data_IF_091714002384
#
_entry.id   IF_091714002384
#
_cell.length_a   1.000
_cell.length_b   1.000
_cell.length_c   1.000
_cell.angle_alpha   90.00
_cell.angle_beta   90.00
_cell.angle_gamma   90.00
#
_symmetry.space_group_name_H-M   'P 1'
#
loop_
_entity.id
_entity.type
_entity.pdbx_description
1 polymer ?
#
# COMPACT_ATOMS: atom_id res chain seq x y z
N UNK A 1 -0.40 -16.93 45.17
CA UNK A 1 -1.79 -16.90 44.50
C UNK A 1 -2.26 -15.54 44.12
N UNK A 2 -1.98 -14.42 45.07
CA UNK A 2 -2.82 -13.64 44.71
C UNK A 2 -1.64 -12.36 44.02
N UNK A 3 -0.20 -12.94 44.47
CA UNK A 3 0.56 -11.91 43.18
C UNK A 3 0.82 -12.97 41.39
N UNK A 4 0.61 -13.63 41.48
CA UNK A 4 0.30 -15.11 40.21
C UNK A 4 -0.46 -13.93 39.43
N UNK A 5 -1.74 -13.48 39.79
CA UNK A 5 -2.82 -13.35 39.57
C UNK A 5 -2.59 -11.95 38.44
N UNK A 6 -1.93 -11.12 39.70
CA UNK A 6 -1.80 -9.48 39.32
C UNK A 6 -0.39 -9.38 38.01
N UNK A 7 0.45 -10.49 38.20
CA UNK A 7 1.37 -10.35 36.93
C UNK A 7 0.38 -10.39 35.47
N UNK A 8 -0.12 -11.73 36.07
CA UNK A 8 -0.95 -12.22 34.48
C UNK A 8 -2.54 -11.04 33.45
N UNK A 9 -2.99 -10.54 34.86
CA UNK A 9 -3.51 -9.44 34.28
C UNK A 9 -3.01 -7.87 33.77
N UNK A 10 -1.25 -7.75 34.39
CA UNK A 10 -0.69 -6.62 33.85
C UNK A 10 -0.33 -7.54 32.20
N UNK A 11 0.05 -8.29 32.06
CA UNK A 11 0.75 -8.90 30.89
C UNK A 11 -0.04 -9.44 29.84
N UNK A 12 -1.68 -9.26 30.06
CA UNK A 12 -2.78 -9.43 29.49
C UNK A 12 -3.05 -7.78 28.81
N UNK A 13 -2.90 -7.07 29.87
CA UNK A 13 -3.30 -5.49 29.65
C UNK A 13 -2.13 -4.65 28.66
N UNK A 14 -1.02 -5.14 28.64
CA UNK A 14 0.06 -4.61 27.88
C UNK A 14 -0.27 -5.14 26.73
N UNK A 15 -0.58 -6.33 25.96
CA UNK A 15 -1.19 -7.21 25.13
C UNK A 15 -1.64 -6.23 24.20
N UNK A 16 -3.01 -6.36 24.75
CA UNK A 16 -4.18 -5.39 24.40
C UNK A 16 -3.89 -3.45 23.76
N UNK A 17 -3.02 -2.76 24.24
CA UNK A 17 -2.43 -2.04 24.29
C UNK A 17 -1.74 -1.90 23.19
N UNK A 18 -0.87 -2.91 23.07
CA UNK A 18 0.17 -2.94 21.70
C UNK A 18 -0.99 -3.38 20.24
N UNK A 19 -2.15 -4.28 20.63
CA UNK A 19 -2.66 -4.11 19.62
C UNK A 19 -3.75 -2.79 18.85
N UNK A 20 -3.75 -2.26 19.80
CA UNK A 20 -4.56 -0.52 19.61
C UNK A 20 -3.75 0.25 18.78
N UNK A 21 -2.42 0.37 19.32
CA UNK A 21 -1.56 1.07 18.95
C UNK A 21 -0.99 0.67 17.49
N UNK A 22 -1.22 -0.43 17.23
CA UNK A 22 -1.04 -0.63 15.68
C UNK A 22 -2.02 -0.74 14.97
N UNK A 23 -2.90 -0.86 15.06
CA UNK A 23 -4.52 -0.88 14.33
C UNK A 23 -4.23 0.96 14.16
N UNK A 24 -4.23 1.75 14.95
CA UNK A 24 -4.56 3.47 15.02
C UNK A 24 -2.97 3.57 14.05
N UNK A 25 -2.17 3.38 13.75
CA UNK A 25 -0.80 3.61 12.96
C UNK A 25 -1.70 3.39 11.09
N UNK A 26 -1.78 2.37 11.03
CA UNK A 26 -2.31 1.74 9.77
C UNK A 26 -3.36 2.76 9.38
N UNK A 27 -4.21 2.91 9.96
CA UNK A 27 -5.36 3.69 9.52
C UNK A 27 -5.36 4.92 9.12
N UNK A 28 -3.95 5.61 9.54
CA UNK A 28 -3.43 6.70 9.86
C UNK A 28 -3.00 6.56 8.35
N UNK A 29 -1.75 5.89 7.90
CA UNK A 29 -1.04 5.65 6.76
C UNK A 29 -2.28 5.41 5.85
N UNK A 30 -3.62 5.07 5.88
CA UNK A 30 -4.06 4.91 4.83
C UNK A 30 -5.21 6.22 4.57
N UNK A 31 -5.54 7.03 5.31
CA UNK A 31 -6.04 8.20 5.44
C UNK A 31 -4.95 8.87 4.28
N UNK A 32 -3.59 8.95 4.72
CA UNK A 32 -2.55 9.65 4.48
C UNK A 32 -2.59 9.48 2.90
N UNK A 33 -2.76 8.59 2.79
CA UNK A 33 -2.41 7.23 1.23
C UNK A 33 -3.80 8.12 0.28
N UNK A 34 -4.92 7.76 1.18
CA UNK A 34 -6.20 8.80 0.37
C UNK A 34 -6.16 9.67 -0.23
N UNK A 35 -5.76 10.92 0.88
CA UNK A 35 -5.77 12.09 0.64
C UNK A 35 -4.85 12.43 -0.37
N UNK A 36 -3.47 11.85 -0.41
CA UNK A 36 -2.76 12.26 -1.16
C UNK A 36 -2.96 11.61 -2.61
N UNK A 37 -3.43 11.30 -3.12
CA UNK A 37 -3.95 10.31 -4.41
C UNK A 37 -4.86 10.27 -4.81
N UNK A 38 -6.52 10.33 -3.97
CA UNK A 38 -7.42 10.69 -4.34
C UNK A 38 -8.21 11.30 -5.41
N UNK A 39 -7.29 12.88 -5.93
CA UNK A 39 -7.63 13.52 -6.94
C UNK A 39 -7.51 13.45 -8.20
N UNK A 40 -6.43 12.40 -8.08
CA UNK A 40 -5.97 11.19 -9.27
C UNK A 40 -6.92 9.89 -9.52
N UNK A 41 -7.11 9.75 -8.78
CA UNK A 41 -8.19 8.50 -8.72
C UNK A 41 -9.71 9.04 -9.49
N UNK A 42 -10.14 10.13 -9.04
CA UNK A 42 -11.37 10.86 -9.21
C UNK A 42 -11.21 11.57 -11.21
N UNK A 43 -9.91 12.06 -11.25
CA UNK A 43 -9.75 12.37 -13.31
C UNK A 43 -9.81 10.98 -14.03
N UNK A 44 -8.86 9.80 -13.00
CA UNK A 44 -9.59 8.78 -13.50
C UNK A 44 -10.92 7.88 -14.04
N UNK A 45 -11.75 8.03 -12.71
CA UNK A 45 -13.17 7.47 -12.97
C UNK A 45 -13.62 8.76 -14.04
N UNK A 46 -13.56 9.96 -14.14
CA UNK A 46 -13.98 11.09 -15.02
C UNK A 46 -13.74 10.37 -16.69
N UNK A 47 -12.37 9.81 -16.83
CA UNK A 47 -11.88 9.74 -18.24
C UNK A 47 -12.65 8.28 -18.41
N UNK A 48 -12.42 7.33 -17.69
CA UNK A 48 -12.44 5.43 -17.75
C UNK A 48 -13.44 4.91 -16.67
N UNK A 49 -14.67 5.94 -16.23
CA UNK A 49 -15.90 5.61 -15.46
C UNK A 49 -15.66 4.27 -14.50
N UNK A 50 -14.17 4.23 -13.59
CA UNK A 50 -13.91 3.43 -12.77
C UNK A 50 -14.13 3.95 -11.63
N UNK A 51 -14.43 3.48 -10.58
CA UNK A 51 -15.02 4.27 -9.13
C UNK A 51 -13.99 4.84 -8.71
N UNK A 52 -13.47 6.00 -8.48
CA UNK A 52 -12.16 5.89 -7.85
C UNK A 52 -12.13 5.85 -6.29
N UNK A 53 -13.09 5.06 -5.73
CA UNK A 53 -12.91 4.35 -4.52
C UNK A 53 -12.36 3.06 -4.85
N UNK A 54 -12.51 2.40 -5.96
CA UNK A 54 -11.82 0.88 -6.63
C UNK A 54 -10.43 1.02 -6.69
N UNK A 55 -10.47 2.49 -7.43
CA UNK A 55 -8.93 2.51 -7.98
C UNK A 55 -8.25 2.98 -7.07
N UNK A 56 -8.55 3.67 -5.65
CA UNK A 56 -7.44 3.99 -4.37
C UNK A 56 -7.38 3.08 -3.53
N UNK A 57 -8.39 2.05 -3.25
CA UNK A 57 -8.45 0.39 -2.63
C UNK A 57 -7.06 -0.28 -3.35
N UNK A 58 -6.52 -0.45 -4.68
CA UNK A 58 -6.26 -1.44 -5.30
C UNK A 58 -4.82 -0.62 -5.04
N UNK A 59 -5.07 0.55 -5.34
CA UNK A 59 -3.38 1.33 -5.25
C UNK A 59 -2.90 1.21 -3.93
N UNK A 60 -3.67 1.18 -2.66
CA UNK A 60 -3.68 1.34 -1.52
C UNK A 60 -3.16 -0.02 -1.61
N UNK A 61 -3.83 -0.80 -1.66
CA UNK A 61 -3.17 -2.53 -1.11
C UNK A 61 -2.11 -3.12 -1.47
N UNK A 62 -2.27 -2.86 -2.96
CA UNK A 62 -1.22 -3.36 -4.11
C UNK A 62 0.38 -2.55 -3.64
N UNK A 63 0.06 -1.07 -3.28
CA UNK A 63 1.83 -0.56 -2.70
C UNK A 63 1.83 -0.63 -1.43
N UNK A 64 1.03 -1.03 -0.57
CA UNK A 64 1.52 -1.10 1.33
C UNK A 64 1.35 0.06 0.89
N UNK A 65 0.00 0.93 0.80
CA UNK A 65 -0.09 2.52 1.27
C UNK A 65 1.14 3.40 0.79
N UNK A 66 1.63 3.20 -0.27
CA UNK A 66 3.17 3.40 -1.22
C UNK A 66 4.19 3.15 -0.62
N UNK A 67 4.16 2.51 0.51
CA UNK A 67 5.33 1.81 1.80
C UNK A 67 5.58 0.80 1.42
N UNK A 68 5.86 0.20 0.39
CA UNK A 68 6.35 -1.27 -0.05
C UNK A 68 7.63 -0.96 -0.79
N UNK A 69 8.73 -1.65 -0.89
CA UNK A 69 9.91 -2.10 -1.21
C UNK A 69 9.49 -1.60 -2.79
N UNK A 70 8.76 -2.55 -3.82
CA UNK A 70 8.38 -2.35 -5.26
C UNK A 70 8.13 -0.87 -5.27
N UNK A 71 7.05 0.19 -4.45
CA UNK A 71 6.26 0.75 -4.86
C UNK A 71 7.56 2.12 -4.61
N UNK A 72 7.86 2.43 -3.69
CA UNK A 72 9.19 2.99 -3.64
C UNK A 72 10.23 3.69 -4.37
N UNK A 73 10.76 2.00 -5.09
CA UNK A 73 11.84 1.91 -6.14
C UNK A 73 11.54 2.51 -7.39
N UNK A 74 9.98 1.98 -7.88
CA UNK A 74 9.41 2.08 -9.12
C UNK A 74 7.90 3.01 -8.91
N UNK A 75 7.99 4.02 -8.23
CA UNK A 75 6.62 4.31 -8.04
C UNK A 75 5.62 3.73 -8.91
N UNK A 76 5.51 2.89 -9.18
CA UNK A 76 4.02 1.65 -9.46
C UNK A 76 3.44 0.90 -8.40
N UNK A 77 1.99 1.78 -7.97
CA UNK A 77 1.67 1.69 -7.00
C UNK A 77 0.56 0.44 -7.21
N UNK A 78 0.32 -0.02 -8.33
CA UNK A 78 -0.33 -1.17 -8.78
C UNK A 78 0.17 -2.21 -9.64
N UNK A 79 1.52 -2.71 -9.15
CA UNK A 79 2.06 -3.87 -9.28
C UNK A 79 1.95 -4.03 -10.87
N UNK A 80 1.98 -3.01 -11.53
CA UNK A 80 2.03 -3.62 -12.76
C UNK A 80 3.43 -4.04 -13.68
N UNK A 81 3.39 -4.85 -14.52
CA UNK A 81 4.39 -5.87 -15.63
C UNK A 81 4.47 -5.23 -16.84
N UNK A 82 5.95 -5.58 -16.87
CA UNK A 82 6.64 -5.13 -18.18
C UNK A 82 5.38 -4.96 -19.49
N UNK A 83 5.00 -6.49 -18.95
CA UNK A 83 4.71 -7.01 -20.79
C UNK A 83 5.37 -7.00 -21.83
N UNK A 84 4.91 -7.20 -23.01
CA UNK A 84 6.13 -6.94 -24.58
C UNK A 84 6.29 -5.79 -25.09
N UNK A 85 5.10 -4.58 -24.69
CA UNK A 85 5.10 -3.51 -25.09
C UNK A 85 5.93 -1.89 -24.36
N UNK A 86 6.06 -2.74 -23.65
CA UNK A 86 6.72 -1.86 -22.36
C UNK A 86 8.68 -1.48 -22.73
N UNK A 87 8.47 -0.01 -23.28
CA UNK A 87 9.89 0.44 -23.54
C UNK A 87 10.73 1.32 -22.62
N UNK A 88 9.58 1.84 -21.41
CA UNK A 88 10.33 2.73 -20.07
C UNK A 88 11.20 1.91 -19.26
N UNK A 89 11.49 2.44 -18.27
CA UNK A 89 12.34 2.37 -17.32
C UNK A 89 11.73 0.70 -16.04
N UNK A 90 12.24 0.16 -15.76
CA UNK A 90 12.13 -1.25 -15.31
C UNK A 90 12.70 -1.47 -13.54
N UNK A 91 11.81 -1.92 -13.00
CA UNK A 91 12.47 -2.60 -12.08
C UNK A 91 12.62 -4.12 -11.53
N UNK A 92 13.47 -5.04 -11.37
CA UNK A 92 13.21 -6.46 -10.78
C UNK A 92 12.69 -6.44 -9.37
N UNK A 93 11.71 -7.45 -9.43
CA UNK A 93 11.22 -7.64 -8.00
C UNK A 93 10.50 -9.35 -8.04
N UNK A 94 11.18 -9.43 -6.84
CA UNK A 94 10.26 -10.99 -6.52
C UNK A 94 8.57 -10.71 -5.85
N UNK A 95 8.15 -11.78 -6.94
CA UNK A 95 6.26 -11.78 -6.61
C UNK A 95 6.09 -13.17 -6.93
N UNK A 96 5.28 -13.39 -7.90
CA UNK A 96 4.59 -14.56 -8.21
C UNK A 96 5.56 -15.72 -8.54
N UNK A 97 6.72 -15.22 -9.35
CA UNK A 97 7.62 -15.38 -9.65
C UNK A 97 8.72 -14.74 -9.01
N UNK A 98 10.32 -15.46 -9.11
CA UNK A 98 11.41 -15.06 -8.89
C UNK A 98 12.31 -13.53 -9.70
N UNK A 99 12.42 -12.65 -9.12
CA UNK A 99 13.11 -11.32 -10.64
C UNK A 99 12.44 -11.25 -11.48
N UNK A 100 10.67 -10.83 -11.19
CA UNK A 100 10.24 -9.93 -12.23
C UNK A 100 9.89 -9.25 -12.65
N UNK A 101 9.95 -8.71 -14.23
CA UNK A 101 10.09 -7.33 -14.20
C UNK A 101 8.61 -6.20 -14.40
N UNK A 102 8.85 -5.05 -13.54
CA UNK A 102 7.68 -4.39 -13.01
C UNK A 102 8.11 -3.06 -13.94
N UNK A 103 7.07 -2.39 -14.65
CA UNK A 103 7.30 -0.70 -15.15
C UNK A 103 8.03 -0.24 -13.80
N UNK A 104 8.65 1.05 -13.95
CA UNK A 104 9.03 2.03 -13.09
C UNK A 104 8.64 2.97 -13.99
N UNK A 105 8.15 4.33 -12.86
CA UNK A 105 7.92 5.43 -13.26
C UNK A 105 8.35 6.44 -12.95
N UNK A 106 8.18 7.85 -13.67
CA UNK A 106 8.80 8.58 -12.44
C UNK A 106 8.26 9.23 -11.47
N UNK A 107 7.01 9.59 -11.51
CA UNK A 107 6.27 9.83 -10.51
C UNK A 107 5.12 8.92 -10.59
N UNK A 108 4.61 8.53 -9.22
CA UNK A 108 3.38 7.50 -8.88
C UNK A 108 2.09 7.96 -9.65
N UNK A 109 1.71 9.46 -9.65
CA UNK A 109 0.57 9.65 -10.36
C UNK A 109 0.84 8.98 -12.11
N UNK A 110 2.19 8.62 -12.60
CA UNK A 110 2.44 7.81 -13.71
C UNK A 110 1.85 6.44 -13.76
N UNK A 111 1.30 5.76 -12.66
CA UNK A 111 0.92 3.97 -12.51
C UNK A 111 -0.12 4.86 -12.66
N UNK A 112 -1.52 5.74 -12.36
CA UNK A 112 -2.24 5.95 -12.12
C UNK A 112 -3.20 5.71 -13.60
N UNK A 113 -2.69 5.98 -14.49
CA UNK A 113 -2.83 6.55 -15.96
C UNK A 113 -2.48 5.34 -16.69
#
# INVERSE_FOLDING_TARGET
MKHTLKFILIGLFCCLCNFTVQAQTRNRQYEEYIHKYKDLAIDEMKRYRIPASITLAQGLLESGAGKSTLARKSNNHFGIKCGGDWTGRTVRHDDDARNECFRAYKHPRDSYE
#
